data_IF_977479325211
#
_entry.id   IF_977479325211
#
_cell.length_a   1.000
_cell.length_b   1.000
_cell.length_c   1.000
_cell.angle_alpha   90.00
_cell.angle_beta   90.00
_cell.angle_gamma   90.00
#
_symmetry.space_group_name_H-M   'P 1'
#
loop_
_entity.id
_entity.type
_entity.pdbx_description
1 polymer ?
#
# COMPACT_ATOMS: atom_id res chain seq x y z
N UNK A 1 7.62 -58.46 -12.72
CA UNK A 1 6.94 -58.41 -13.75
C UNK A 1 7.47 -57.75 -15.08
N UNK A 2 8.29 -58.16 -15.80
CA UNK A 2 8.71 -57.21 -16.90
C UNK A 2 7.50 -57.42 -18.56
N UNK A 3 7.07 -56.87 -18.88
CA UNK A 3 6.85 -56.36 -20.19
C UNK A 3 7.12 -55.89 -21.33
N UNK A 4 8.34 -55.72 -21.62
CA UNK A 4 8.69 -54.81 -22.97
C UNK A 4 7.92 -55.56 -24.13
N UNK A 5 7.52 -54.69 -25.08
CA UNK A 5 6.89 -54.98 -26.04
C UNK A 5 7.60 -54.39 -26.92
N UNK A 6 8.32 -54.29 -28.30
CA UNK A 6 9.19 -53.81 -29.07
C UNK A 6 8.37 -53.62 -30.85
N UNK A 7 8.35 -52.25 -31.17
CA UNK A 7 8.53 -52.32 -32.61
C UNK A 7 6.97 -52.72 -33.43
N UNK A 8 6.84 -51.65 -34.13
CA UNK A 8 6.49 -51.61 -35.72
C UNK A 8 6.76 -50.48 -36.75
N UNK A 9 7.07 -50.94 -37.50
CA UNK A 9 7.93 -50.06 -38.76
C UNK A 9 7.43 -48.99 -39.48
N UNK A 10 8.69 -48.41 -39.73
CA UNK A 10 8.38 -46.94 -40.19
C UNK A 10 7.78 -47.79 -42.11
N UNK A 11 7.22 -46.45 -42.57
CA UNK A 11 6.82 -45.85 -44.30
C UNK A 11 5.85 -44.68 -44.41
N UNK A 12 6.67 -43.91 -45.12
CA UNK A 12 5.48 -42.87 -46.01
C UNK A 12 5.56 -41.88 -45.91
N UNK A 13 6.31 -40.73 -46.26
CA UNK A 13 6.03 -39.58 -46.86
C UNK A 13 5.53 -39.80 -48.41
N UNK A 14 4.28 -39.13 -48.47
CA UNK A 14 3.41 -38.69 -49.35
C UNK A 14 2.93 -37.45 -49.74
N UNK A 15 3.75 -36.45 -50.52
CA UNK A 15 3.49 -35.35 -50.96
C UNK A 15 2.27 -35.56 -52.00
N UNK A 16 1.13 -35.27 -51.81
CA UNK A 16 0.01 -35.03 -52.66
C UNK A 16 -0.68 -33.53 -53.26
N UNK A 17 -1.25 -33.14 -54.10
CA UNK A 17 -0.61 -32.38 -54.95
C UNK A 17 -1.55 -30.98 -54.60
N UNK A 18 -1.23 -29.61 -54.96
CA UNK A 18 -1.79 -28.54 -54.81
C UNK A 18 -2.89 -28.55 -55.39
N UNK A 19 -4.52 -28.39 -54.68
CA UNK A 19 -5.28 -27.77 -55.81
C UNK A 19 -6.47 -26.90 -55.37
N UNK A 20 -6.26 -25.42 -55.68
CA UNK A 20 -7.56 -24.48 -55.19
C UNK A 20 -8.39 -24.82 -54.19
N UNK A 21 -8.50 -23.20 -53.48
CA UNK A 21 -9.86 -22.33 -53.65
C UNK A 21 -11.23 -23.01 -53.08
N UNK A 22 -10.93 -22.62 -51.56
CA UNK A 22 -12.16 -22.22 -50.69
C UNK A 22 -11.59 -21.29 -49.72
N UNK A 23 -11.58 -19.93 -50.40
CA UNK A 23 -11.53 -18.66 -48.95
C UNK A 23 -12.36 -18.72 -48.08
N UNK A 24 -12.68 -19.62 -46.96
CA UNK A 24 -13.59 -19.26 -45.91
C UNK A 24 -13.06 -18.25 -45.40
N UNK A 25 -13.68 -18.02 -43.87
CA UNK A 25 -14.09 -17.12 -43.38
C UNK A 25 -12.62 -17.10 -42.74
N UNK A 26 -11.97 -15.92 -42.96
CA UNK A 26 -10.01 -15.62 -42.73
C UNK A 26 -9.85 -16.24 -41.10
N UNK A 27 -9.84 -17.74 -40.98
CA UNK A 27 -9.36 -18.26 -39.72
C UNK A 27 -8.01 -17.15 -39.03
N UNK A 28 -8.73 -16.50 -38.03
CA UNK A 28 -7.39 -16.09 -37.15
C UNK A 28 -6.49 -17.43 -36.86
N UNK A 29 -5.25 -16.70 -36.79
CA UNK A 29 -3.67 -17.66 -36.95
C UNK A 29 -4.22 -18.24 -35.50
N UNK A 30 -3.90 -19.57 -35.35
CA UNK A 30 -4.26 -20.25 -34.20
C UNK A 30 -3.34 -19.84 -32.85
N UNK A 31 -2.39 -18.97 -33.33
CA UNK A 31 -1.70 -18.14 -32.01
C UNK A 31 -2.62 -16.83 -31.58
N UNK A 32 -3.82 -16.45 -32.51
CA UNK A 32 -4.69 -15.28 -32.23
C UNK A 32 -6.01 -16.11 -31.13
N UNK A 33 -6.31 -17.10 -31.77
CA UNK A 33 -7.47 -18.28 -30.97
C UNK A 33 -6.74 -18.42 -29.47
N UNK A 34 -5.93 -19.08 -28.70
CA UNK A 34 -5.33 -19.43 -28.12
C UNK A 34 -4.87 -18.00 -26.89
N UNK A 35 -4.69 -16.83 -27.83
CA UNK A 35 -4.15 -15.55 -27.11
C UNK A 35 -5.59 -15.34 -26.63
N UNK A 36 -6.92 -15.37 -27.49
CA UNK A 36 -7.92 -14.70 -26.82
C UNK A 36 -8.88 -15.69 -25.86
N UNK A 37 -8.56 -17.11 -25.64
CA UNK A 37 -9.15 -17.76 -25.00
C UNK A 37 -7.99 -18.13 -23.65
N UNK A 38 -6.65 -17.41 -23.52
CA UNK A 38 -6.14 -17.02 -22.72
C UNK A 38 -6.75 -15.74 -21.76
N UNK A 39 -7.03 -14.78 -22.50
CA UNK A 39 -7.42 -13.50 -22.30
C UNK A 39 -8.70 -13.37 -21.50
N UNK A 40 -10.23 -14.15 -22.33
CA UNK A 40 -11.11 -14.54 -22.24
C UNK A 40 -11.41 -14.91 -20.80
N UNK A 41 -10.58 -16.24 -20.27
CA UNK A 41 -10.97 -16.87 -18.92
C UNK A 41 -10.11 -15.93 -17.87
N UNK A 42 -9.18 -15.23 -18.00
CA UNK A 42 -8.74 -14.24 -16.91
C UNK A 42 -9.68 -12.72 -17.08
N UNK A 43 -10.36 -12.23 -17.57
CA UNK A 43 -11.14 -11.28 -17.78
C UNK A 43 -12.33 -11.70 -16.71
N UNK A 44 -13.21 -12.91 -16.96
CA UNK A 44 -13.94 -13.47 -16.42
C UNK A 44 -13.51 -13.67 -14.72
N UNK A 45 -13.03 -14.14 -14.57
CA UNK A 45 -11.81 -14.20 -13.20
C UNK A 45 -12.19 -12.96 -12.03
N UNK A 46 -11.72 -12.08 -13.71
CA UNK A 46 -11.41 -10.60 -12.52
C UNK A 46 -12.96 -9.80 -11.88
N UNK A 47 -13.85 -10.28 -12.93
CA UNK A 47 -15.45 -9.56 -12.63
C UNK A 47 -15.65 -10.46 -11.35
N UNK A 48 -15.43 -11.86 -11.43
CA UNK A 48 -15.66 -12.46 -10.01
C UNK A 48 -15.49 -11.97 -9.08
N UNK A 49 -13.81 -11.78 -8.55
CA UNK A 49 -13.15 -11.12 -7.65
C UNK A 49 -13.34 -9.90 -7.19
N UNK A 50 -14.04 -9.02 -7.86
CA UNK A 50 -14.35 -7.95 -7.72
C UNK A 50 -15.86 -7.80 -7.19
N UNK A 51 -16.32 -8.56 -7.85
CA UNK A 51 -17.93 -8.96 -6.80
C UNK A 51 -18.07 -9.73 -5.45
N UNK A 52 -17.01 -10.41 -6.01
CA UNK A 52 -16.59 -11.19 -4.17
C UNK A 52 -16.36 -10.09 -2.76
N UNK A 53 -15.45 -9.48 -3.62
CA UNK A 53 -15.04 -7.76 -3.04
C UNK A 53 -15.89 -6.96 -2.16
N UNK A 54 -16.64 -6.69 -3.55
CA UNK A 54 -17.84 -5.74 -2.71
C UNK A 54 -18.79 -6.84 -1.69
N UNK A 55 -19.45 -7.97 -1.98
CA UNK A 55 -20.03 -8.63 -0.90
C UNK A 55 -19.25 -9.23 0.40
N UNK A 56 -17.74 -8.93 0.16
CA UNK A 56 -16.97 -8.58 1.89
C UNK A 56 -17.33 -7.71 2.04
N UNK A 57 -17.11 -6.58 1.36
CA UNK A 57 -17.31 -5.23 2.31
C UNK A 57 -18.97 -4.99 2.82
N UNK A 58 -19.72 -5.46 2.08
CA UNK A 58 -21.38 -5.44 2.72
C UNK A 58 -21.79 -6.51 3.75
N UNK A 59 -20.65 -7.16 3.31
CA UNK A 59 -20.73 -8.14 4.86
C UNK A 59 -20.53 -7.85 6.16
N UNK A 60 -19.64 -6.98 6.04
CA UNK A 60 -18.39 -6.90 6.81
C UNK A 60 -18.67 -5.51 7.74
N UNK A 61 -19.59 -4.75 6.74
CA UNK A 61 -20.31 -3.33 7.34
C UNK A 61 -21.58 -3.82 7.96
N UNK A 62 -22.44 -4.94 7.76
CA UNK A 62 -23.22 -5.41 8.37
C UNK A 62 -23.41 -6.26 9.45
N UNK A 63 -22.31 -6.65 9.48
CA UNK A 63 -21.55 -7.77 10.70
C UNK A 63 -21.19 -6.53 11.81
N UNK A 64 -20.66 -5.42 11.74
CA UNK A 64 -20.74 -4.15 12.23
C UNK A 64 -21.62 -3.59 13.26
N UNK A 65 -22.42 -3.49 12.61
CA UNK A 65 -24.09 -2.85 12.71
C UNK A 65 -24.54 -3.78 13.76
N UNK A 66 -24.19 -5.17 14.21
CA UNK A 66 -24.94 -6.15 14.81
C UNK A 66 -23.96 -6.31 16.19
N UNK A 67 -23.11 -6.35 15.83
CA UNK A 67 -22.19 -6.91 17.37
C UNK A 67 -20.51 -6.29 16.95
N UNK A 68 -20.43 -5.24 16.39
CA UNK A 68 -19.14 -4.36 16.68
C UNK A 68 -17.51 -5.29 16.41
N UNK A 69 -16.75 -4.68 16.81
CA UNK A 69 -15.48 -5.09 16.63
C UNK A 69 -15.55 -6.94 17.13
N UNK A 70 -16.21 -7.36 18.04
CA UNK A 70 -16.30 -8.94 18.32
C UNK A 70 -16.57 -9.72 17.71
N UNK A 71 -17.78 -9.34 16.75
CA UNK A 71 -17.92 -10.14 15.65
C UNK A 71 -16.79 -10.08 14.22
N UNK A 72 -17.11 -8.82 13.79
CA UNK A 72 -16.26 -8.20 13.24
C UNK A 72 -14.64 -9.01 12.88
N UNK A 73 -14.43 -9.03 13.89
CA UNK A 73 -12.33 -9.35 14.09
C UNK A 73 -12.64 -11.24 14.12
N UNK A 74 -13.49 -11.83 14.34
CA UNK A 74 -13.40 -13.17 13.82
C UNK A 74 -14.31 -13.10 12.04
N UNK A 75 -14.86 -12.64 11.83
CA UNK A 75 -15.29 -12.60 10.87
C UNK A 75 -14.17 -12.51 9.03
N UNK A 76 -13.70 -11.17 9.60
CA UNK A 76 -12.15 -11.01 8.51
C UNK A 76 -11.28 -12.58 9.19
N UNK A 77 -11.06 -13.00 9.71
CA UNK A 77 -10.37 -14.20 9.68
C UNK A 77 -10.68 -15.46 9.09
N UNK A 78 -12.40 -15.99 9.45
CA UNK A 78 -12.78 -16.63 8.88
C UNK A 78 -13.00 -16.72 7.19
N UNK A 79 -13.14 -14.94 6.62
CA UNK A 79 -13.21 -15.28 5.57
C UNK A 79 -12.25 -14.74 4.90
N UNK A 80 -10.99 -14.65 5.34
CA UNK A 80 -9.48 -15.05 4.77
C UNK A 80 -8.95 -16.08 5.09
N UNK A 81 -9.63 -17.25 5.70
CA UNK A 81 -9.41 -18.59 5.28
C UNK A 81 -10.10 -19.07 4.41
N UNK A 82 -10.90 -18.68 3.81
CA UNK A 82 -12.15 -19.53 2.83
C UNK A 82 -11.51 -18.50 1.15
N UNK A 83 -11.41 -17.16 1.52
CA UNK A 83 -11.31 -16.44 0.48
C UNK A 83 -9.50 -16.35 -0.04
N UNK A 84 -8.70 -15.85 0.94
CA UNK A 84 -7.81 -16.07 0.82
C UNK A 84 -6.75 -17.72 0.93
N UNK A 85 -7.16 -17.95 1.83
CA UNK A 85 -5.83 -19.20 2.17
C UNK A 85 -6.69 -20.45 0.91
N UNK A 86 -8.08 -20.34 0.79
CA UNK A 86 -8.54 -21.41 0.11
C UNK A 86 -8.62 -21.11 -1.55
N UNK A 87 -9.61 -20.22 -1.64
CA UNK A 87 -9.75 -19.91 -2.96
C UNK A 87 -8.67 -19.01 -3.64
N UNK A 88 -7.55 -18.41 -3.08
CA UNK A 88 -6.37 -17.81 -3.31
C UNK A 88 -7.22 -16.24 -4.22
N UNK A 89 -7.89 -15.93 -3.99
CA UNK A 89 -8.50 -14.44 -4.74
C UNK A 89 -7.21 -13.03 -4.22
N UNK A 90 -7.10 -12.59 -5.01
CA UNK A 90 -6.31 -11.33 -5.14
C UNK A 90 -7.00 -10.23 -4.24
N UNK A 91 -8.11 -9.63 -4.70
CA UNK A 91 -8.87 -8.79 -4.53
C UNK A 91 -9.50 -8.31 -2.99
N UNK A 92 -9.90 -10.04 -2.91
CA UNK A 92 -10.62 -10.29 -1.38
C UNK A 92 -9.47 -9.87 -0.18
N UNK A 93 -7.83 -10.25 -1.02
CA UNK A 93 -7.05 -10.45 0.04
C UNK A 93 -6.49 -9.00 0.44
N UNK A 94 -6.81 -8.15 -0.38
CA UNK A 94 -6.68 -6.69 -0.30
C UNK A 94 -7.65 -6.21 0.43
N UNK A 95 -8.64 -6.15 0.10
CA UNK A 95 -9.88 -5.74 1.16
C UNK A 95 -9.82 -5.88 2.63
N UNK A 96 -9.84 -7.71 2.89
CA UNK A 96 -10.01 -8.05 3.90
C UNK A 96 -8.48 -7.57 4.84
N UNK A 97 -7.04 -7.25 4.11
CA UNK A 97 -6.06 -6.65 4.82
C UNK A 97 -6.49 -4.99 5.22
N UNK A 98 -7.25 -4.80 4.03
CA UNK A 98 -7.41 -3.21 4.96
C UNK A 98 -8.65 -3.34 6.12
N UNK A 99 -9.50 -3.97 5.53
CA UNK A 99 -10.35 -4.42 6.87
C UNK A 99 -9.84 -4.62 8.56
N UNK A 100 -8.46 -5.44 8.30
CA UNK A 100 -7.91 -5.72 9.39
C UNK A 100 -7.37 -4.91 9.99
N UNK A 101 -6.22 -3.97 9.35
CA UNK A 101 -5.99 -2.85 9.63
C UNK A 101 -7.06 -1.99 10.31
N UNK A 102 -7.99 -1.52 10.05
CA UNK A 102 -9.22 -0.27 10.20
C UNK A 102 -9.79 -1.29 11.70
N UNK A 103 -9.90 -2.60 11.90
CA UNK A 103 -10.11 -2.74 12.97
C UNK A 103 -9.46 -3.09 13.90
N UNK A 104 -8.43 -2.87 13.82
CA UNK A 104 -7.15 -2.98 14.65
C UNK A 104 -7.21 -1.34 15.43
N UNK A 105 -7.32 -0.46 14.24
CA UNK A 105 -7.21 1.03 14.85
C UNK A 105 -8.55 1.25 15.62
N UNK A 106 -9.82 0.45 15.31
CA UNK A 106 -10.84 1.12 16.01
C UNK A 106 -11.14 0.43 17.22
N UNK A 107 -10.35 -0.62 17.34
CA UNK A 107 -10.05 -1.49 18.82
C UNK A 107 -9.05 -0.53 19.47
N UNK A 108 -8.44 -0.37 19.23
CA UNK A 108 -7.58 0.80 20.06
C UNK A 108 -8.02 1.90 20.42
N UNK A 109 -9.00 2.52 19.71
CA UNK A 109 -9.49 3.68 19.85
C UNK A 109 -10.63 3.34 20.69
N UNK A 110 -11.11 2.29 21.33
CA UNK A 110 -12.29 1.69 21.84
C UNK A 110 -11.59 1.79 23.22
N UNK A 111 -10.24 1.12 23.02
CA UNK A 111 -9.81 1.19 24.46
C UNK A 111 -9.46 2.35 24.92
N UNK A 112 -8.80 2.84 24.23
CA UNK A 112 -8.65 4.81 25.01
C UNK A 112 -9.64 5.01 25.25
N UNK A 113 -10.71 4.88 24.78
CA UNK A 113 -11.76 5.16 24.95
C UNK A 113 -12.50 4.94 26.30
N UNK A 114 -12.16 3.52 26.98
CA UNK A 114 -12.64 2.91 28.36
C UNK A 114 -11.59 3.53 29.68
N UNK A 115 -10.49 3.81 29.24
CA UNK A 115 -9.08 3.41 29.71
C UNK A 115 -8.55 5.26 30.03
N UNK A 116 -9.27 6.00 29.43
CA UNK A 116 -8.93 7.33 29.52
C UNK A 116 -7.95 7.87 30.40
N UNK A 117 -8.34 7.69 31.67
CA UNK A 117 -7.06 8.40 32.81
C UNK A 117 -5.62 7.45 32.77
N UNK A 118 -5.69 5.91 32.20
CA UNK A 118 -4.55 5.62 32.55
C UNK A 118 -3.82 6.16 31.35
N UNK A 119 -3.80 6.69 30.32
CA UNK A 119 -2.73 6.97 28.93
C UNK A 119 -2.50 8.42 29.29
N UNK A 120 -1.11 8.76 29.41
CA UNK A 120 -0.22 9.91 29.34
C UNK A 120 -0.67 10.44 27.36
N UNK A 121 -0.76 11.81 27.50
CA UNK A 121 -0.75 12.59 26.62
C UNK A 121 0.45 11.91 24.94
N UNK A 122 1.53 11.92 25.73
CA UNK A 122 3.26 11.73 25.21
C UNK A 122 2.79 10.12 24.74
N UNK A 123 2.61 9.52 25.51
CA UNK A 123 2.52 8.07 25.22
C UNK A 123 0.96 7.20 23.76
N UNK A 124 -0.14 8.24 23.62
CA UNK A 124 -0.83 7.73 22.83
C UNK A 124 -0.38 7.25 21.25
N UNK A 125 0.49 8.18 20.77
CA UNK A 125 0.75 7.54 19.38
C UNK A 125 1.41 6.45 19.48
N UNK A 126 2.41 6.11 20.10
CA UNK A 126 3.45 5.22 20.75
C UNK A 126 2.33 3.60 20.93
N UNK A 127 1.62 3.48 21.79
CA UNK A 127 0.37 2.64 22.36
C UNK A 127 -0.51 2.32 20.67
N UNK A 128 -0.86 3.56 19.75
CA UNK A 128 -1.87 3.58 19.01
C UNK A 128 -0.98 2.46 17.74
N UNK A 129 0.12 2.75 17.62
CA UNK A 129 1.18 2.34 16.11
C UNK A 129 1.40 0.91 16.84
N UNK A 130 1.98 0.52 18.05
CA UNK A 130 2.30 -0.65 18.59
C UNK A 130 0.67 -1.69 18.44
N UNK A 131 -0.23 -1.06 18.15
CA UNK A 131 -1.22 -2.40 17.90
C UNK A 131 -1.37 -3.10 16.77
N UNK A 132 -0.30 -2.73 15.67
CA UNK A 132 -0.60 -2.91 14.05
C UNK A 132 0.31 -4.26 14.25
N UNK A 133 1.81 -4.03 13.99
CA UNK A 133 2.54 -4.88 13.91
C UNK A 133 1.88 -6.58 13.63
N UNK A 134 1.71 -7.18 15.21
CA UNK A 134 1.38 -8.57 15.39
C UNK A 134 0.35 -8.70 14.68
N UNK A 135 -0.52 -8.26 14.20
CA UNK A 135 -1.86 -9.14 13.47
C UNK A 135 -1.54 -8.70 12.33
N UNK A 136 -0.54 -7.71 11.70
CA UNK A 136 -0.25 -7.37 9.92
C UNK A 136 0.28 -8.55 9.87
N UNK A 137 1.53 -9.10 10.99
CA UNK A 137 2.78 -10.06 10.59
C UNK A 137 1.94 -11.08 10.94
N UNK A 138 1.27 -11.75 11.79
CA UNK A 138 0.46 -12.95 11.66
C UNK A 138 -0.53 -13.24 10.27
N UNK A 139 -0.96 -11.97 9.74
CA UNK A 139 -1.92 -11.96 8.65
C UNK A 139 -0.92 -12.51 7.22
N UNK A 140 -0.13 -11.76 7.47
CA UNK A 140 0.91 -11.91 6.46
C UNK A 140 1.94 -13.69 6.45
N UNK A 141 2.02 -14.04 7.63
CA UNK A 141 2.63 -15.02 7.72
C UNK A 141 1.21 -16.25 7.28
N UNK A 142 0.18 -16.07 7.96
CA UNK A 142 -0.70 -16.96 7.61
C UNK A 142 -1.51 -17.25 5.75
N UNK A 143 -1.27 -15.89 4.99
CA UNK A 143 -1.97 -15.53 3.58
C UNK A 143 -1.03 -15.51 2.85
N UNK A 144 -0.15 -14.83 2.92
CA UNK A 144 1.16 -14.54 2.33
C UNK A 144 1.17 -13.10 1.56
N UNK A 145 -0.24 -12.41 1.96
CA UNK A 145 -0.64 -11.44 1.34
C UNK A 145 0.35 -10.70 1.37
N UNK A 146 1.26 -9.81 -0.25
CA UNK A 146 1.71 -8.33 -0.24
C UNK A 146 1.81 -7.13 0.59
N UNK A 147 0.36 -6.78 0.09
CA UNK A 147 -0.15 -5.65 1.36
C UNK A 147 -0.10 -5.76 2.48
N UNK A 148 -0.71 -6.92 3.14
CA UNK A 148 0.02 -7.12 4.80
C UNK A 148 0.97 -7.35 5.29
N UNK A 149 2.37 -7.38 4.62
CA UNK A 149 3.72 -7.36 4.96
C UNK A 149 3.91 -5.99 4.71
N UNK A 150 3.56 -5.14 3.57
CA UNK A 150 4.41 -3.54 3.82
C UNK A 150 3.93 -3.18 4.84
N UNK A 151 2.89 -3.26 4.97
CA UNK A 151 1.75 -2.34 6.30
C UNK A 151 2.47 -3.04 7.53
N UNK A 152 2.92 -4.15 7.75
CA UNK A 152 3.67 -4.62 8.88
C UNK A 152 4.79 -3.62 9.02
N UNK A 153 5.69 -3.42 7.74
CA UNK A 153 7.27 -3.05 7.88
C UNK A 153 6.47 -1.35 7.71
N UNK A 154 6.16 -0.99 7.83
CA UNK A 154 5.53 0.29 7.75
C UNK A 154 5.17 0.94 9.13
N UNK A 155 4.27 -0.18 9.91
CA UNK A 155 4.04 -0.17 11.27
C UNK A 155 4.92 -0.57 12.32
N UNK A 156 5.91 -1.00 11.79
CA UNK A 156 7.56 -1.24 12.53
C UNK A 156 8.17 0.10 12.48
N UNK A 157 7.65 0.91 11.15
CA UNK A 157 9.06 2.01 10.76
C UNK A 157 8.38 3.32 11.87
N UNK A 158 6.76 3.31 11.87
CA UNK A 158 5.89 4.14 12.86
C UNK A 158 6.26 4.03 14.03
N UNK A 159 6.24 2.73 14.51
CA UNK A 159 6.60 2.47 16.00
C UNK A 159 7.79 3.00 16.23
N UNK A 160 9.11 2.68 15.88
CA UNK A 160 10.16 3.42 15.98
C UNK A 160 10.07 4.83 16.05
N UNK A 161 9.65 5.47 15.16
CA UNK A 161 9.14 6.84 14.78
C UNK A 161 8.69 7.35 16.26
N UNK A 162 7.70 6.97 16.47
CA UNK A 162 6.96 7.18 17.80
C UNK A 162 7.85 7.33 18.77
N UNK A 163 8.93 6.00 18.98
CA UNK A 163 9.09 5.50 20.63
C UNK A 163 10.36 6.76 19.94
N UNK A 164 11.10 7.24 19.40
CA UNK A 164 11.80 7.86 19.18
C UNK A 164 11.55 9.74 20.10
N UNK A 165 10.30 9.73 19.37
CA UNK A 165 9.49 10.66 20.22
C UNK A 165 9.04 10.99 21.44
N UNK A 166 9.18 9.92 21.58
CA UNK A 166 8.78 9.65 23.69
C UNK A 166 10.38 9.85 24.20
N UNK A 167 10.77 9.35 23.77
CA UNK A 167 12.36 8.72 24.53
C UNK A 167 12.82 10.31 24.41
N UNK A 168 12.78 10.85 23.29
CA UNK A 168 13.67 12.82 22.94
C UNK A 168 12.32 13.53 24.26
N UNK A 169 11.05 13.74 23.83
CA UNK A 169 10.28 14.24 25.04
C UNK A 169 10.52 14.36 26.83
N UNK A 170 11.21 12.77 26.51
CA UNK A 170 11.21 12.56 28.46
C UNK A 170 12.75 13.11 28.69
N UNK A 171 13.45 13.23 27.73
CA UNK A 171 14.88 13.68 27.49
C UNK A 171 15.17 14.90 27.89
N UNK A 172 14.05 15.47 26.85
CA UNK A 172 14.32 16.95 27.05
C UNK A 172 13.25 17.79 27.74
N UNK A 173 12.53 17.29 28.41
CA UNK A 173 11.39 17.44 29.17
C UNK A 173 10.16 18.16 28.14
N UNK A 174 10.58 18.56 27.72
CA UNK A 174 9.32 18.92 26.33
C UNK A 174 8.17 17.81 26.25
N UNK A 175 6.76 18.61 26.55
CA UNK A 175 5.71 17.95 26.13
C UNK A 175 5.23 17.82 25.09
N UNK A 176 5.67 18.43 23.66
CA UNK A 176 5.34 17.94 22.67
C UNK A 176 6.36 18.62 21.13
N UNK A 177 7.06 17.80 21.13
CA UNK A 177 8.48 17.78 20.27
C UNK A 177 8.37 18.09 18.85
N UNK A 178 7.23 18.12 18.23
CA UNK A 178 6.65 18.57 16.68
C UNK A 178 6.40 19.98 17.08
N UNK A 179 5.90 20.41 18.19
CA UNK A 179 5.65 22.26 18.35
C UNK A 179 7.12 22.84 19.08
N UNK A 180 7.80 21.92 19.75
CA UNK A 180 9.25 22.64 20.65
C UNK A 180 10.02 22.44 19.78
N UNK A 181 10.39 21.52 18.85
CA UNK A 181 11.40 21.18 18.40
C UNK A 181 11.21 20.88 16.49
N UNK A 182 10.59 21.70 15.87
CA UNK A 182 10.23 21.21 14.53
C UNK A 182 11.40 20.97 13.85
N UNK A 183 12.36 21.46 13.97
CA UNK A 183 13.38 21.11 13.17
C UNK A 183 14.08 19.66 12.87
N UNK A 184 14.02 19.36 14.49
CA UNK A 184 14.53 17.73 14.55
C UNK A 184 12.90 17.31 14.20
N UNK A 185 11.92 17.13 14.71
CA UNK A 185 10.75 16.25 14.10
C UNK A 185 11.15 16.37 12.79
N UNK A 186 10.95 17.46 11.85
CA UNK A 186 10.79 17.47 10.63
C UNK A 186 12.18 16.98 10.19
N UNK A 187 13.63 16.38 11.05
CA UNK A 187 14.50 15.54 10.34
C UNK A 187 14.66 14.16 10.65
N UNK A 188 14.03 13.67 11.78
CA UNK A 188 13.62 12.41 11.96
C UNK A 188 12.87 12.10 10.95
N UNK A 189 11.61 12.46 10.65
CA UNK A 189 10.52 11.94 9.92
C UNK A 189 11.01 11.72 8.34
N UNK A 190 11.75 12.84 8.06
CA UNK A 190 12.62 12.65 6.65
C UNK A 190 13.34 11.64 6.51
N UNK A 191 14.52 11.51 7.74
CA UNK A 191 15.23 10.06 7.87
C UNK A 191 14.63 8.98 7.85
N UNK A 192 13.42 8.74 8.47
CA UNK A 192 12.41 7.89 8.60
C UNK A 192 11.58 7.16 6.94
N UNK A 193 11.32 8.22 6.54
CA UNK A 193 10.50 8.24 5.11
C UNK A 193 11.71 8.03 3.90
N UNK A 194 13.46 8.52 3.92
CA UNK A 194 13.98 7.99 3.33
C UNK A 194 13.99 6.73 3.47
N UNK A 195 14.58 6.15 5.05
CA UNK A 195 14.55 4.42 4.97
C UNK A 195 13.71 3.70 4.66
N UNK A 196 12.70 4.04 4.56
CA UNK A 196 11.30 3.44 4.13
C UNK A 196 11.37 3.17 2.41
N UNK A 197 11.71 4.54 1.79
CA UNK A 197 11.69 4.42 0.28
C UNK A 197 13.00 3.72 0.26
N UNK A 198 14.02 3.58 0.61
CA UNK A 198 15.79 2.50 0.37
C UNK A 198 14.84 1.31 1.16
N UNK A 199 13.69 0.90 1.92
CA UNK A 199 13.93 -0.49 1.89
C UNK A 199 12.94 -0.83 0.81
N UNK A 200 11.71 0.52 0.61
CA UNK A 200 11.05 -0.10 -0.79
C UNK A 200 11.91 -0.47 -2.06
N UNK A 201 13.08 -0.08 -2.38
CA UNK A 201 13.60 0.26 -3.92
C UNK A 201 14.71 -1.19 -3.34
N UNK A 202 14.84 -1.01 -2.07
CA UNK A 202 15.88 -2.58 -1.76
C UNK A 202 15.03 -3.94 -2.36
N UNK A 203 13.56 -3.73 -2.19
CA UNK A 203 12.70 -5.00 -2.21
C UNK A 203 12.49 -4.85 -3.87
N UNK A 204 12.67 -3.96 -4.48
CA UNK A 204 12.40 -3.78 -5.88
C UNK A 204 13.27 -4.38 -7.05
N UNK A 205 14.50 -3.74 -6.47
CA UNK A 205 15.57 -4.54 -6.91
C UNK A 205 16.17 -5.96 -6.74
N UNK A 206 15.36 -6.63 -5.38
CA UNK A 206 15.80 -7.99 -5.15
C UNK A 206 14.88 -8.84 -6.25
N UNK A 207 14.16 -8.27 -7.15
CA UNK A 207 13.69 -9.47 -7.40
C UNK A 207 13.49 -9.05 -9.21
N UNK A 208 13.98 -8.96 -9.73
CA UNK A 208 14.52 -8.15 -11.45
C UNK A 208 13.38 -9.13 -12.62
N UNK A 209 13.66 -10.71 -12.08
CA UNK A 209 12.83 -11.27 -13.08
C UNK A 209 11.24 -11.29 -12.65
N UNK A 210 10.58 -10.93 -11.41
CA UNK A 210 8.95 -10.81 -10.64
C UNK A 210 8.86 -11.71 -10.98
N UNK A 211 9.51 -12.99 -9.75
CA UNK A 211 9.23 -14.55 -9.72
C UNK A 211 8.53 -14.85 -8.70
N UNK A 212 8.61 -13.75 -7.67
CA UNK A 212 8.27 -13.46 -6.42
C UNK A 212 7.68 -12.54 -6.04
N UNK A 213 6.63 -12.72 -4.53
CA UNK A 213 5.82 -11.54 -3.91
C UNK A 213 6.66 -10.51 -3.68
N UNK A 214 8.15 -10.25 -4.14
CA UNK A 214 9.09 -9.15 -3.63
C UNK A 214 8.70 -7.92 -4.67
N UNK A 215 8.13 -7.94 -5.59
CA UNK A 215 7.65 -7.30 -6.64
C UNK A 215 6.30 -6.61 -5.76
N UNK A 216 5.77 -7.22 -5.47
CA UNK A 216 4.61 -6.61 -5.19
C UNK A 216 4.54 -6.18 -3.94
N UNK A 217 5.11 -6.84 -2.89
CA UNK A 217 4.90 -5.76 -1.63
C UNK A 217 6.41 -4.55 -2.25
N UNK A 218 7.33 -4.32 -2.71
CA UNK A 218 8.28 -3.31 -3.17
C UNK A 218 7.11 -2.37 -3.91
N UNK A 219 6.08 -2.51 -4.67
CA UNK A 219 5.03 -2.04 -5.38
C UNK A 219 4.08 -0.96 -4.00
N UNK A 220 4.26 -1.91 -3.10
CA UNK A 220 2.95 -1.16 -2.00
C UNK A 220 3.27 -0.74 -1.20
N UNK A 221 4.81 -0.41 -0.74
CA UNK A 221 5.56 0.27 0.09
C UNK A 221 6.56 1.30 -1.17
N UNK A 222 5.88 1.40 -1.95
CA UNK A 222 6.65 2.64 -2.90
C UNK A 222 5.14 3.75 -2.74
N UNK A 223 4.25 2.96 -2.94
CA UNK A 223 2.71 3.71 -2.69
C UNK A 223 2.54 4.16 -1.51
N UNK A 224 3.16 3.74 -0.30
CA UNK A 224 3.24 4.91 1.42
C UNK A 224 4.46 5.48 1.12
N UNK A 225 5.82 5.14 0.29
CA UNK A 225 6.88 6.02 0.62
C UNK A 225 6.75 7.08 0.11
N UNK A 226 6.33 7.19 -1.13
CA UNK A 226 6.33 8.69 -1.84
C UNK A 226 5.69 9.30 -0.97
N UNK A 227 4.50 9.70 -0.93
CA UNK A 227 3.58 10.41 -0.25
C UNK A 227 4.36 10.52 1.28
N UNK A 228 5.03 9.24 2.15
CA UNK A 228 5.68 9.86 3.25
C UNK A 228 7.17 11.25 2.40
N UNK A 229 7.62 10.52 1.56
CA UNK A 229 8.89 11.42 1.67
C UNK A 229 8.45 12.58 1.19
N UNK A 230 7.50 12.91 0.45
CA UNK A 230 7.26 14.43 -0.36
C UNK A 230 6.84 15.23 0.90
N UNK A 231 5.47 14.65 2.07
CA UNK A 231 5.55 15.66 3.33
C UNK A 231 6.39 15.75 3.97
N UNK A 232 7.47 14.94 4.85
CA UNK A 232 8.60 15.08 4.66
C UNK A 232 9.46 15.93 4.53
N UNK A 233 9.77 15.86 3.78
CA UNK A 233 10.54 16.99 2.24
C UNK A 233 10.11 18.53 2.62
N UNK A 234 8.68 18.43 2.82
CA UNK A 234 7.69 19.69 2.49
C UNK A 234 7.92 20.05 4.26
N UNK A 235 7.99 19.77 5.17
CA UNK A 235 8.12 19.78 6.81
C UNK A 235 9.17 20.41 6.99
N UNK A 236 10.74 19.24 6.34
CA UNK A 236 11.57 19.81 6.65
C UNK A 236 12.33 21.33 5.79
N UNK A 237 11.44 21.49 4.66
CA UNK A 237 12.16 22.67 3.47
C UNK A 237 11.13 24.15 4.71
N UNK A 238 10.39 23.37 4.81
CA UNK A 238 9.38 24.67 5.74
C UNK A 238 9.81 24.96 6.81
N UNK A 239 10.17 24.33 7.68
CA UNK A 239 11.13 24.50 9.15
C UNK A 239 12.14 24.96 9.24
N UNK A 240 12.99 24.23 8.33
CA UNK A 240 14.45 25.36 7.77
C UNK A 240 14.56 26.51 7.11
N UNK A 241 13.50 26.51 6.04
CA UNK A 241 13.57 27.47 5.46
C UNK A 241 12.64 28.58 5.98
N UNK A 242 12.26 29.12 7.41
CA UNK A 242 11.53 30.29 7.50
C UNK A 242 12.65 31.19 7.73
N UNK A 243 13.83 30.92 7.65
CA UNK A 243 14.97 32.12 7.83
C UNK A 243 15.51 33.23 6.08
N UNK A 244 14.27 32.86 4.78
CA UNK A 244 14.42 33.72 3.90
C UNK A 244 14.01 33.41 2.35
N UNK A 245 13.25 32.53 2.56
CA UNK A 245 12.39 32.30 0.99
C UNK A 245 11.07 32.25 1.13
N UNK A 246 10.23 33.23 0.31
CA UNK A 246 8.68 33.46 0.28
C UNK A 246 8.17 34.31 0.40
N UNK A 247 7.85 35.27 1.05
CA UNK A 247 7.54 36.25 -0.18
C UNK A 247 8.40 37.46 -0.31
N UNK A 248 8.66 38.24 -1.46
CA UNK A 248 9.38 39.41 -1.59
C UNK A 248 8.18 40.83 -1.37
N UNK A 249 8.67 41.14 0.08
CA UNK A 249 8.31 42.45 0.55
C UNK A 249 8.91 43.33 -0.18
N UNK A 250 9.85 43.34 -0.82
CA UNK A 250 10.80 44.22 -1.32
C UNK A 250 10.35 44.51 -2.97
N UNK A 251 9.98 44.52 -4.05
CA UNK A 251 9.44 44.84 -4.99
C UNK A 251 8.51 45.30 -5.51
N UNK A 252 7.81 46.42 -4.62
CA UNK A 252 7.02 46.85 -5.56
C UNK A 252 6.77 48.61 -4.99
N UNK A 253 8.29 48.94 -4.71
CA UNK A 253 7.71 50.74 -4.49
C UNK A 253 7.47 50.88 -6.16
N UNK A 254 6.26 51.25 -6.23
CA UNK A 254 6.23 51.95 -7.61
C UNK A 254 6.85 53.44 -7.10
N UNK A 255 7.46 53.98 -8.32
CA UNK A 255 7.87 54.83 -8.61
C UNK A 255 6.34 55.99 -8.63
N UNK A 256 6.29 56.87 -7.31
CA UNK A 256 5.26 58.15 -7.01
C UNK A 256 5.41 59.20 -8.45
N UNK A 257 4.34 59.40 -9.13
CA UNK A 257 4.92 59.98 -10.38
C UNK A 257 4.82 61.42 -9.43
N UNK A 258 5.82 62.28 -9.41
CA UNK A 258 5.48 63.54 -8.97
C UNK A 258 5.06 64.39 -10.07
N UNK A 259 3.96 64.87 -9.43
CA UNK A 259 2.59 65.90 -9.97
C UNK A 259 3.32 67.20 -9.41
N UNK A 260 4.64 67.56 -10.66
CA UNK A 260 5.07 69.34 -10.39
C UNK A 260 4.22 70.02 -10.40
N UNK A 261 3.43 71.06 -9.73
CA UNK A 261 2.76 72.05 -10.03
C UNK A 261 2.45 72.21 -11.30
N UNK A 262 1.17 72.74 -11.59
CA UNK A 262 0.68 73.62 -12.72
C UNK A 262 -0.58 74.33 -11.93
N UNK A 263 -0.29 75.60 -11.30
CA UNK A 263 -1.25 76.68 -10.37
C UNK A 263 -0.24 77.86 -11.39
N UNK A 264 -0.98 78.12 -12.63
CA UNK A 264 -0.77 79.81 -12.99
C UNK A 264 -1.29 80.28 -12.30
N UNK A 265 -1.56 81.87 -11.68
CA UNK A 265 -1.77 83.24 -11.53
C UNK A 265 -2.96 83.17 -13.01
#
# INVERSE_FOLDING_TARGET
>A
MSMTWRLFSAQGVRAGPIRDAARGPEEAPPDARAAEESEQPRFLRGFHDILITIGVVVVLVGLWGIGGAIVVLPAIVILAEILVGRQRLALPAVSLTLALAHWVAQGMFGVFAVWRPAWQSDTYVLAYVCAFPAPLGLFYWRYRVPLSFALFLLSIAAVMVALVFVILEKAFGASFILETYPHVAATILLVAALAVFALAMRYDISDPHRLTLRSDIAFWLHLAAAPALLYAMLGFIVTFGQGGIWWGEGAWVRPSPSFSSWRSS
#
